data_IF_842142863576
#
_entry.id   IF_842142863576
#
_cell.length_a   1.000
_cell.length_b   1.000
_cell.length_c   1.000
_cell.angle_alpha   90.00
_cell.angle_beta   90.00
_cell.angle_gamma   90.00
#
_symmetry.space_group_name_H-M   'P 1'
#
loop_
_entity.id
_entity.type
_entity.pdbx_description
1 polymer ?
#
# COMPACT_ATOMS: atom_id res chain seq x y z
N UNK A 1 -29.28 5.62 -15.01
CA UNK A 1 -28.30 6.95 -14.89
C UNK A 1 -26.90 6.45 -15.16
N UNK A 2 -25.92 7.49 -15.01
CA UNK A 2 -24.58 6.80 -15.09
C UNK A 2 -23.73 7.73 -13.87
N UNK A 3 -22.57 7.57 -13.58
CA UNK A 3 -21.99 8.69 -12.22
C UNK A 3 -20.47 8.15 -13.20
N UNK A 4 -19.66 9.15 -12.45
CA UNK A 4 -18.14 9.01 -12.50
C UNK A 4 -17.73 8.88 -11.40
N UNK A 5 -16.52 7.75 -11.45
CA UNK A 5 -15.66 7.80 -10.18
C UNK A 5 -14.44 7.63 -10.45
N UNK A 6 -13.77 8.27 -9.89
CA UNK A 6 -12.40 8.39 -9.69
C UNK A 6 -10.95 7.96 -8.55
N UNK A 7 -10.37 7.54 -9.25
CA UNK A 7 -9.14 7.02 -8.16
C UNK A 7 -8.04 7.77 -8.60
N UNK A 8 -6.34 7.67 -7.46
CA UNK A 8 -5.51 7.75 -8.17
C UNK A 8 -4.25 6.79 -7.55
N UNK A 9 -2.92 6.98 -8.23
CA UNK A 9 -2.11 6.00 -7.62
C UNK A 9 -0.72 7.40 -7.53
N UNK A 10 0.12 7.09 -7.14
CA UNK A 10 2.05 7.66 -6.62
C UNK A 10 2.83 6.36 -7.34
N UNK A 11 3.87 6.22 -7.84
CA UNK A 11 4.91 5.76 -8.05
C UNK A 11 5.68 5.57 -7.08
N UNK A 12 6.70 4.47 -6.79
CA UNK A 12 7.70 4.42 -5.68
C UNK A 12 8.82 5.51 -5.55
N UNK A 13 8.75 6.30 -6.72
CA UNK A 13 9.22 7.11 -6.29
C UNK A 13 8.99 8.81 -6.15
N UNK A 14 7.60 8.85 -5.82
CA UNK A 14 6.75 10.27 -5.43
C UNK A 14 7.39 10.40 -3.99
N UNK A 15 7.39 11.85 -3.51
CA UNK A 15 8.35 11.49 -2.34
C UNK A 15 7.49 11.55 -1.08
N UNK A 16 6.05 10.97 -0.92
CA UNK A 16 5.81 10.42 0.46
C UNK A 16 5.88 8.79 0.54
N UNK A 17 5.84 8.06 -1.06
CA UNK A 17 6.29 6.94 -0.86
C UNK A 17 7.41 6.57 -1.09
N UNK A 18 8.58 7.41 -0.75
CA UNK A 18 9.84 7.31 -0.63
C UNK A 18 10.17 6.76 0.71
N UNK A 19 9.66 8.09 1.19
CA UNK A 19 9.51 7.80 2.88
C UNK A 19 8.32 7.07 3.70
N UNK A 20 7.59 6.20 3.06
CA UNK A 20 7.00 5.39 3.40
C UNK A 20 7.95 3.66 3.08
N UNK A 21 8.75 3.63 2.20
CA UNK A 21 9.31 2.44 1.87
C UNK A 21 10.99 2.60 2.84
N UNK A 22 11.44 3.75 2.76
CA UNK A 22 12.03 3.69 4.04
C UNK A 22 12.36 3.36 5.33
N UNK A 23 10.75 3.87 5.89
CA UNK A 23 10.23 3.30 7.27
C UNK A 23 10.24 1.63 7.17
N UNK A 24 9.42 1.44 5.87
CA UNK A 24 9.32 0.00 6.26
C UNK A 24 10.50 -0.60 5.79
N UNK A 25 11.05 -0.27 5.39
CA UNK A 25 12.65 -1.15 4.68
C UNK A 25 13.05 -1.12 6.17
N UNK A 26 13.03 -0.30 7.51
CA UNK A 26 13.70 -0.34 8.58
C UNK A 26 13.17 -1.49 9.40
N UNK A 27 11.67 -1.17 9.48
CA UNK A 27 10.80 -2.54 10.11
C UNK A 27 11.21 -3.46 9.86
N UNK A 28 11.73 -3.88 8.65
CA UNK A 28 11.72 -5.43 7.84
C UNK A 28 13.20 -5.74 8.51
N UNK A 29 14.25 -5.06 8.59
CA UNK A 29 15.42 -4.85 9.04
C UNK A 29 15.22 -5.29 10.70
N UNK A 30 14.92 -4.60 11.36
CA UNK A 30 14.34 -5.03 12.86
C UNK A 30 13.67 -6.11 13.05
N UNK A 31 12.78 -6.46 12.31
CA UNK A 31 11.99 -7.81 12.51
C UNK A 31 12.92 -9.28 12.14
N UNK A 32 13.52 -8.72 10.86
CA UNK A 32 14.25 -10.10 10.77
C UNK A 32 15.57 -10.33 11.48
N UNK A 33 15.86 -10.06 12.48
CA UNK A 33 16.86 -9.88 13.55
C UNK A 33 16.38 -10.28 14.75
N UNK A 34 15.48 -9.36 15.10
CA UNK A 34 14.26 -9.44 16.89
C UNK A 34 13.08 -9.58 16.39
N UNK A 35 12.27 -10.57 15.88
CA UNK A 35 10.78 -10.66 15.33
C UNK A 35 9.74 -10.10 16.86
N UNK A 36 10.54 -9.61 17.95
CA UNK A 36 9.58 -9.06 19.02
C UNK A 36 10.21 -7.26 19.07
N UNK A 37 11.12 -7.04 17.88
CA UNK A 37 11.18 -5.65 17.77
C UNK A 37 9.66 -4.28 17.74
N UNK A 38 9.60 -3.62 18.44
CA UNK A 38 8.81 -2.38 18.67
C UNK A 38 9.26 -1.53 17.64
N UNK A 39 8.40 -0.93 16.66
CA UNK A 39 9.10 0.01 15.57
C UNK A 39 8.21 0.88 15.38
N UNK A 40 8.47 1.87 16.12
CA UNK A 40 7.56 3.28 15.09
C UNK A 40 8.31 4.06 14.37
N UNK A 41 8.75 4.58 13.21
CA UNK A 41 9.90 5.23 12.50
C UNK A 41 8.83 5.72 11.35
N UNK A 42 9.17 7.03 11.07
CA UNK A 42 8.79 8.23 10.72
C UNK A 42 9.86 8.46 9.48
N UNK A 43 9.60 8.71 8.65
CA UNK A 43 10.80 9.34 7.33
C UNK A 43 10.20 10.38 6.94
N UNK A 44 11.16 12.21 7.15
CA UNK A 44 10.98 12.96 5.87
C UNK A 44 11.99 12.74 5.14
N UNK A 45 11.57 13.19 3.82
CA UNK A 45 12.37 13.27 2.58
C UNK A 45 11.99 14.45 1.69
N UNK A 46 13.41 15.42 1.40
CA UNK A 46 13.40 16.63 0.83
C UNK A 46 14.39 17.00 -0.05
N UNK A 47 14.62 18.14 -0.54
CA UNK A 47 16.42 18.54 -1.54
C UNK A 47 16.67 17.78 -0.89
N UNK A 48 18.09 17.00 -1.23
CA UNK A 48 19.36 16.57 0.00
C UNK A 48 19.08 16.08 1.17
N UNK A 49 18.01 15.59 1.02
CA UNK A 49 17.72 15.50 3.05
C UNK A 49 16.95 14.10 3.20
N UNK A 50 17.54 13.36 4.18
CA UNK A 50 16.51 12.29 5.00
C UNK A 50 16.51 12.55 6.23
N UNK A 51 15.35 12.83 7.20
CA UNK A 51 15.71 12.55 8.58
C UNK A 51 14.76 11.99 9.16
N UNK A 52 15.24 10.63 10.00
CA UNK A 52 14.60 9.44 10.62
C UNK A 52 14.21 9.79 12.04
N UNK A 53 13.11 9.73 12.32
CA UNK A 53 12.70 10.08 13.71
C UNK A 53 11.62 8.87 14.27
N UNK A 54 11.59 8.96 15.31
CA UNK A 54 10.68 7.79 16.23
C UNK A 54 10.98 7.29 17.26
N UNK A 55 10.69 5.99 17.47
CA UNK A 55 11.23 4.89 19.02
C UNK A 55 11.28 3.79 18.50
N UNK A 56 12.22 3.14 18.88
CA UNK A 56 12.73 1.59 18.50
C UNK A 56 13.24 1.20 20.40
N UNK A 57 12.47 -0.50 20.06
CA UNK A 57 12.40 -1.12 21.11
C UNK A 57 13.51 -2.44 21.06
N UNK A 58 14.45 -3.00 20.46
CA UNK A 58 14.87 -4.29 19.66
C UNK A 58 15.83 -4.26 20.60
N UNK A 59 16.50 -5.73 20.21
CA UNK A 59 17.92 -5.91 20.92
C UNK A 59 19.00 -6.65 19.64
N UNK A 60 18.06 -5.87 18.54
CA UNK A 60 19.60 -5.21 17.52
C UNK A 60 19.95 -4.13 17.22
N UNK A 61 21.41 -4.14 17.07
CA UNK A 61 21.62 -2.63 16.53
C UNK A 61 21.51 -2.86 14.77
N UNK A 62 21.39 -1.60 14.21
CA UNK A 62 20.92 -1.27 12.68
C UNK A 62 21.50 -0.57 12.50
N UNK A 63 22.61 0.27 11.05
CA UNK A 63 23.03 1.19 10.46
C UNK A 63 21.43 1.71 9.63
N UNK A 64 20.71 2.48 10.44
CA UNK A 64 19.54 3.06 9.63
C UNK A 64 20.02 4.12 8.35
N UNK A 65 20.74 4.55 8.65
CA UNK A 65 21.48 6.01 7.49
C UNK A 65 21.80 4.77 5.91
N UNK A 66 22.54 3.33 5.89
CA UNK A 66 23.09 2.90 5.54
C UNK A 66 21.67 2.13 4.61
N UNK A 67 20.68 1.61 5.57
CA UNK A 67 19.17 0.83 4.68
C UNK A 67 18.73 1.92 4.09
N UNK A 68 18.05 3.28 4.48
CA UNK A 68 17.55 4.14 3.99
C UNK A 68 18.15 4.57 2.68
N UNK A 69 19.56 4.64 2.36
CA UNK A 69 20.41 4.85 1.11
C UNK A 69 19.89 4.03 0.45
N UNK A 70 20.40 2.66 0.82
CA UNK A 70 19.92 1.41 -0.31
C UNK A 70 18.90 1.50 -0.78
N UNK A 71 17.26 1.84 0.51
CA UNK A 71 16.32 2.03 -0.76
C UNK A 71 16.38 3.15 -1.76
N UNK A 72 16.48 4.25 -1.23
CA UNK A 72 16.38 5.45 -2.40
C UNK A 72 17.27 5.07 -3.56
N UNK A 73 18.14 3.76 -3.31
CA UNK A 73 19.41 3.77 -4.78
C UNK A 73 18.07 2.51 -5.54
N UNK A 74 17.54 1.67 -4.65
CA UNK A 74 16.53 0.95 -5.38
C UNK A 74 15.64 1.05 -5.81
N UNK A 75 14.73 2.44 -5.36
CA UNK A 75 13.96 3.44 -5.90
C UNK A 75 14.50 4.16 -7.38
N UNK A 76 15.75 4.30 -7.38
CA UNK A 76 15.95 4.63 -8.63
C UNK A 76 16.32 6.41 -8.58
N UNK A 77 17.18 6.58 -7.29
CA UNK A 77 17.72 8.15 -6.57
C UNK A 77 19.14 7.64 -6.79
N UNK A 78 20.18 7.63 -8.22
CA UNK A 78 20.83 7.35 -8.14
C UNK A 78 22.23 8.62 -8.74
N UNK A 79 21.57 9.55 -9.00
CA UNK A 79 22.27 10.43 -9.85
C UNK A 79 22.19 12.32 -9.07
N UNK A 80 23.13 12.50 -9.11
CA UNK A 80 22.90 13.49 -8.45
C UNK A 80 22.03 15.22 -9.07
N UNK A 81 22.16 14.93 -10.05
CA UNK A 81 21.48 15.96 -11.10
C UNK A 81 19.80 15.94 -10.47
N UNK A 82 19.57 14.85 -9.55
CA UNK A 82 18.19 14.61 -9.21
C UNK A 82 18.09 15.70 -8.12
N UNK A 83 19.15 15.90 -7.21
CA UNK A 83 19.22 17.21 -6.08
C UNK A 83 19.28 16.00 -4.98
N UNK A 84 18.61 14.46 -5.08
CA UNK A 84 18.09 13.93 -4.17
C UNK A 84 18.80 12.54 -4.90
N UNK A 85 19.52 12.04 -4.04
CA UNK A 85 20.44 10.65 -4.59
C UNK A 85 20.99 9.92 -3.17
N UNK A 86 20.98 8.51 -3.45
CA UNK A 86 21.34 7.58 -1.89
C UNK A 86 22.70 7.74 -1.97
N UNK A 87 23.57 7.88 -2.09
CA UNK A 87 24.65 8.15 -1.94
C UNK A 87 25.36 9.56 -1.33
N UNK A 88 24.84 10.44 -1.98
CA UNK A 88 24.99 11.79 -1.46
C UNK A 88 24.00 12.79 -0.73
N UNK A 89 23.08 12.51 -0.46
CA UNK A 89 21.88 12.88 0.37
C UNK A 89 22.26 13.48 2.05
N UNK A 90 22.39 14.10 2.29
CA UNK A 90 22.37 13.85 4.04
C UNK A 90 21.01 12.51 4.99
N UNK A 91 21.44 12.18 6.02
CA UNK A 91 20.56 11.51 6.25
C UNK A 91 20.72 11.68 7.97
N UNK A 92 19.69 12.26 8.28
CA UNK A 92 19.97 12.46 10.14
C UNK A 92 19.11 11.66 10.70
N UNK A 93 19.66 10.63 11.91
CA UNK A 93 18.63 9.92 12.48
C UNK A 93 18.50 10.86 14.24
N UNK A 94 16.89 10.55 14.32
CA UNK A 94 16.27 11.18 15.53
C UNK A 94 15.61 10.34 15.96
N UNK A 95 15.82 8.89 15.91
CA UNK A 95 14.96 7.56 16.67
C UNK A 95 15.97 7.37 17.72
N UNK A 96 15.03 7.42 18.79
CA UNK A 96 15.68 6.93 20.27
C UNK A 96 14.66 5.77 20.54
N UNK A 97 14.83 5.19 22.38
CA UNK A 97 14.62 4.48 22.64
C UNK A 97 12.76 4.60 23.21
N UNK A 98 11.98 3.60 23.17
CA UNK A 98 10.28 3.78 23.44
C UNK A 98 10.46 3.65 24.81
N UNK A 99 9.43 4.75 25.13
CA UNK A 99 8.97 5.48 26.72
C UNK A 99 8.50 4.35 27.27
N UNK A 100 8.67 3.19 28.37
CA UNK A 100 8.48 3.10 29.06
C UNK A 100 6.91 2.46 30.05
N UNK A 101 6.15 3.95 29.73
CA UNK A 101 4.95 3.73 30.09
C UNK A 101 3.95 3.56 28.71
N UNK A 102 4.40 3.79 27.25
CA UNK A 102 3.49 3.29 26.61
C UNK A 102 4.09 1.60 26.70
N UNK A 103 4.77 1.29 26.90
CA UNK A 103 5.00 -0.44 27.29
C UNK A 103 4.21 -0.79 27.99
N UNK A 104 3.86 -0.62 28.75
CA UNK A 104 2.92 -0.57 30.42
C UNK A 104 1.59 -1.28 29.91
N UNK A 105 0.62 -0.59 29.01
CA UNK A 105 -0.28 -0.50 28.30
C UNK A 105 -0.44 -1.80 27.47
N UNK A 106 0.45 -2.22 26.69
CA UNK A 106 0.42 -3.04 25.21
C UNK A 106 1.40 -4.19 26.31
N UNK A 107 2.22 -4.86 26.85
CA UNK A 107 2.89 -5.52 27.27
C UNK A 107 2.27 -6.08 28.72
N UNK A 108 1.46 -7.45 28.56
CA UNK A 108 0.57 -7.94 29.46
C UNK A 108 1.42 -9.24 29.64
N UNK A 109 0.86 -10.12 30.69
CA UNK A 109 1.45 -11.25 31.30
C UNK A 109 1.46 -12.46 30.31
N UNK A 110 1.08 -12.77 29.50
CA UNK A 110 0.99 -13.53 28.41
C UNK A 110 0.92 -12.76 26.50
N UNK A 111 1.43 -13.43 26.18
CA UNK A 111 0.98 -13.22 24.75
C UNK A 111 -0.63 -12.84 24.29
N UNK A 112 -1.02 -13.53 24.47
CA UNK A 112 -2.61 -13.72 24.41
C UNK A 112 -3.14 -12.28 25.23
N UNK A 113 -3.18 -11.70 25.70
CA UNK A 113 -3.28 -10.39 26.55
C UNK A 113 -3.09 -9.35 26.20
N UNK A 114 -2.32 -9.57 24.75
CA UNK A 114 -1.73 -8.22 24.58
C UNK A 114 -2.76 -7.15 24.32
N UNK A 115 -2.96 -5.85 25.03
CA UNK A 115 -4.09 -4.79 24.60
C UNK A 115 -3.41 -4.02 23.08
N UNK A 116 -4.00 -3.84 22.74
CA UNK A 116 -4.23 -2.64 21.67
C UNK A 116 -3.20 -1.87 21.79
N UNK A 117 -2.30 -1.24 21.06
CA UNK A 117 -0.99 0.16 21.13
C UNK A 117 -1.77 1.24 20.97
N UNK A 118 -2.82 1.04 20.54
CA UNK A 118 -3.53 2.57 20.72
C UNK A 118 -5.01 2.31 20.29
N UNK A 119 -6.10 3.20 20.63
CA UNK A 119 -7.27 3.55 20.27
C UNK A 119 -7.39 3.81 19.07
N UNK A 120 -8.81 3.19 18.27
CA UNK A 120 -9.01 3.70 16.87
C UNK A 120 -9.79 2.77 16.20
N UNK A 121 -10.11 3.51 14.91
CA UNK A 121 -11.54 2.56 13.88
C UNK A 121 -10.55 2.04 12.50
N UNK A 122 -10.57 0.76 11.87
CA UNK A 122 -9.73 0.57 11.33
C UNK A 122 -10.69 -0.52 10.14
N UNK A 123 -10.54 -0.28 9.12
CA UNK A 123 -11.58 -0.60 7.70
C UNK A 123 -10.65 -1.31 6.85
N UNK A 124 -11.95 -2.45 6.32
CA UNK A 124 -11.91 -3.64 5.21
C UNK A 124 -12.48 -3.59 4.10
N UNK A 125 -12.39 -3.31 3.11
CA UNK A 125 -13.03 -3.06 1.88
C UNK A 125 -12.76 -4.56 0.74
N UNK A 126 -13.77 -4.78 0.19
CA UNK A 126 -13.57 -5.65 -0.77
C UNK A 126 -14.81 -5.40 -2.02
N UNK A 127 -14.59 -5.96 -3.60
CA UNK A 127 -15.83 -5.71 -4.27
C UNK A 127 -15.12 -6.48 -5.13
N UNK A 128 -16.25 -7.18 -6.45
CA UNK A 128 -16.58 -8.19 -7.15
C UNK A 128 -15.48 -7.41 -8.25
N UNK A 129 -15.36 -6.09 -8.76
CA UNK A 129 -14.83 -5.13 -9.94
C UNK A 129 -14.07 -5.98 -10.42
N UNK A 130 -12.73 -6.44 -9.55
CA UNK A 130 -11.78 -6.62 -10.11
C UNK A 130 -11.04 -8.41 -9.55
N UNK A 131 -10.69 -9.36 -9.99
CA UNK A 131 -10.15 -10.71 -9.55
C UNK A 131 -9.45 -9.95 -8.53
N UNK A 132 -8.91 -9.56 -7.88
CA UNK A 132 -7.89 -9.19 -6.50
C UNK A 132 -9.08 -8.51 -5.55
N UNK A 133 -10.23 -8.43 -5.75
CA UNK A 133 -11.21 -7.84 -4.90
C UNK A 133 -11.28 -6.38 -4.56
N UNK A 134 -10.61 -5.74 -5.84
CA UNK A 134 -10.36 -4.18 -5.63
C UNK A 134 -11.26 -3.43 -6.26
N UNK A 135 -11.09 -2.12 -6.20
CA UNK A 135 -11.94 -1.23 -7.17
C UNK A 135 -11.30 -0.86 -8.13
N UNK A 136 -11.89 -0.76 -9.36
CA UNK A 136 -11.75 -0.56 -10.59
C UNK A 136 -10.50 0.38 -11.12
N UNK A 137 -10.81 1.59 -10.70
CA UNK A 137 -10.13 3.00 -10.64
C UNK A 137 -8.78 3.02 -10.17
N UNK A 138 -8.76 2.29 -9.11
CA UNK A 138 -7.54 2.54 -7.84
C UNK A 138 -6.81 1.10 -8.47
N UNK A 139 -7.24 0.23 -9.01
CA UNK A 139 -6.33 -1.35 -9.73
C UNK A 139 -5.80 -0.67 -10.61
N UNK A 140 -6.41 -0.18 -11.71
CA UNK A 140 -5.94 0.22 -13.12
C UNK A 140 -4.85 1.60 -12.95
N UNK A 141 -5.36 2.76 -11.95
CA UNK A 141 -3.95 3.39 -11.72
C UNK A 141 -2.74 3.10 -11.22
N UNK A 142 -2.94 1.82 -9.90
CA UNK A 142 -1.91 1.30 -9.76
C UNK A 142 -1.05 0.63 -10.62
N UNK A 143 -1.88 -0.31 -12.30
CA UNK A 143 -1.29 -0.85 -12.95
C UNK A 143 -0.22 0.11 -13.61
N UNK A 144 -1.11 1.09 -14.28
CA UNK A 144 -0.53 2.24 -15.01
C UNK A 144 1.07 2.79 -14.64
N UNK A 145 1.47 2.56 -13.30
CA UNK A 145 2.56 3.54 -12.45
C UNK A 145 3.23 2.12 -12.35
N UNK A 146 3.15 0.76 -12.36
CA UNK A 146 4.02 -0.57 -12.00
C UNK A 146 4.68 -0.68 -13.61
N UNK A 147 3.80 -0.50 -14.66
CA UNK A 147 4.05 -0.35 -15.62
C UNK A 147 5.47 0.73 -16.64
N UNK A 148 5.20 1.78 -16.07
CA UNK A 148 5.63 3.01 -16.12
C UNK A 148 6.63 2.49 -15.31
N UNK A 149 7.24 2.09 -14.03
CA UNK A 149 8.56 2.02 -12.99
C UNK A 149 9.24 1.08 -14.21
N UNK A 150 8.70 -0.35 -14.44
CA UNK A 150 8.63 -1.61 -15.65
C UNK A 150 9.61 -0.89 -16.61
N UNK A 151 8.94 0.04 -17.16
CA UNK A 151 9.52 0.23 -18.57
C UNK A 151 11.11 1.49 -18.09
N UNK A 152 10.96 2.43 -17.11
CA UNK A 152 11.91 2.98 -16.70
C UNK A 152 13.03 2.15 -16.55
N UNK A 153 13.14 0.95 -15.53
CA UNK A 153 14.32 -0.19 -15.26
C UNK A 153 14.64 -0.47 -16.22
N UNK A 154 13.77 -1.16 -17.18
CA UNK A 154 14.02 -1.89 -18.65
C UNK A 154 15.46 -0.85 -19.38
N UNK A 155 15.21 0.68 -19.29
CA UNK A 155 16.04 1.31 -20.15
C UNK A 155 16.15 0.77 -21.15
N UNK A 156 14.72 0.92 -22.29
CA UNK A 156 15.09 0.37 -23.36
C UNK A 156 13.66 1.22 -24.46
N UNK A 157 13.14 1.15 -23.99
CA UNK A 157 11.82 1.40 -24.84
C UNK A 157 11.24 3.08 -24.43
N UNK A 158 11.58 3.95 -23.41
CA UNK A 158 11.75 4.98 -23.26
C UNK A 158 12.45 5.25 -22.11
N UNK A 159 13.87 5.77 -22.45
CA UNK A 159 14.87 5.55 -21.56
C UNK A 159 14.87 7.12 -20.91
N UNK A 160 14.20 8.01 -21.17
CA UNK A 160 13.90 9.60 -20.13
C UNK A 160 13.67 9.36 -19.12
N UNK A 161 12.28 8.16 -18.26
CA UNK A 161 11.53 8.11 -17.10
C UNK A 161 12.49 8.41 -15.67
N UNK A 162 12.21 9.13 -15.15
CA UNK A 162 12.46 9.55 -13.56
C UNK A 162 11.41 8.69 -12.53
N UNK A 163 12.41 8.79 -11.53
CA UNK A 163 11.40 8.04 -10.44
C UNK A 163 9.80 8.42 -10.19
N UNK A 164 9.54 9.56 -10.03
CA UNK A 164 8.14 10.35 -9.39
C UNK A 164 7.54 10.35 -10.80
N UNK A 165 6.58 9.73 -10.27
CA UNK A 165 4.61 9.56 -11.43
C UNK A 165 3.75 9.86 -10.53
N UNK A 166 2.60 10.37 -10.88
CA UNK A 166 1.28 10.27 -10.60
C UNK A 166 0.55 9.47 -11.65
N UNK A 167 -0.48 9.14 -11.15
CA UNK A 167 -1.76 8.41 -12.51
C UNK A 167 -2.83 8.46 -11.25
N UNK A 168 -4.09 9.17 -12.69
CA UNK A 168 -5.55 8.73 -11.90
C UNK A 168 -6.27 8.38 -12.84
N UNK A 169 -7.30 7.72 -12.79
CA UNK A 169 -8.37 6.82 -13.87
C UNK A 169 -9.81 7.51 -13.00
N UNK A 170 -10.54 7.74 -14.18
CA UNK A 170 -11.91 8.07 -14.29
C UNK A 170 -12.60 7.05 -15.07
N UNK A 171 -13.73 6.37 -13.93
CA UNK A 171 -14.63 5.67 -14.58
C UNK A 171 -15.99 5.86 -14.59
N UNK A 172 -16.98 5.37 -15.73
CA UNK A 172 -18.30 5.46 -15.90
C UNK A 172 -18.41 4.31 -15.37
N UNK A 173 -19.83 4.83 -14.68
CA UNK A 173 -20.48 2.97 -14.02
C UNK A 173 -21.74 3.44 -14.33
N UNK A 174 -22.45 2.10 -14.11
CA UNK A 174 -24.19 2.56 -13.85
C UNK A 174 -24.65 2.26 -12.72
N UNK A 175 -25.84 2.51 -12.53
CA UNK A 175 -26.53 2.73 -11.24
C UNK A 175 -26.65 1.70 -10.54
N UNK A 176 -26.24 0.14 -11.20
CA UNK A 176 -25.87 -1.03 -10.33
C UNK A 176 -24.04 -1.17 -9.91
N UNK A 177 -23.78 0.20 -10.06
CA UNK A 177 -22.04 0.21 -9.87
C UNK A 177 -21.20 -1.34 -10.69
N UNK A 178 -22.05 -1.20 -12.45
CA UNK A 178 -21.04 -2.22 -13.03
C UNK A 178 -20.20 -0.97 -14.31
N UNK A 179 -19.14 -1.46 -14.02
CA UNK A 179 -18.00 -0.34 -14.81
C UNK A 179 -18.52 0.05 -16.31
N UNK A 180 -18.67 0.85 -17.42
CA UNK A 180 -18.61 1.27 -18.39
C UNK A 180 -18.07 1.50 -19.35
N UNK A 181 -17.31 1.96 -19.10
CA UNK A 181 -16.10 2.57 -19.69
C UNK A 181 -14.90 3.65 -18.86
N UNK A 182 -13.85 3.69 -19.33
CA UNK A 182 -13.10 4.49 -18.59
C UNK A 182 -13.16 6.31 -19.53
N UNK A 183 -13.39 6.58 -18.67
CA UNK A 183 -13.73 8.37 -18.88
C UNK A 183 -12.21 8.96 -19.41
N UNK A 184 -11.68 9.16 -18.51
CA UNK A 184 -10.31 9.54 -18.80
C UNK A 184 -9.17 9.00 -17.92
N UNK A 185 -8.17 9.82 -18.35
CA UNK A 185 -6.29 9.10 -17.90
C UNK A 185 -5.29 10.15 -17.67
N UNK A 186 -5.50 10.43 -16.27
CA UNK A 186 -3.76 11.14 -16.08
C UNK A 186 -2.86 10.67 -15.92
N UNK A 187 -2.03 11.10 -16.61
CA UNK A 187 -0.30 9.99 -16.17
C UNK A 187 0.25 11.87 -16.12
N UNK A 188 1.10 11.92 -15.06
CA UNK A 188 2.31 12.99 -14.97
C UNK A 188 3.61 12.35 -14.46
N UNK A 189 4.66 12.08 -15.05
CA UNK A 189 5.61 11.10 -15.16
C UNK A 189 7.40 12.39 -14.75
N UNK A 190 7.88 12.59 -14.01
CA UNK A 190 9.21 13.01 -14.11
C UNK A 190 9.85 12.13 -15.14
N UNK A 191 10.59 12.90 -15.87
CA UNK A 191 11.28 12.59 -17.36
C UNK A 191 12.79 13.68 -17.23
N UNK A 192 14.01 12.87 -17.89
CA UNK A 192 15.05 13.63 -18.48
C UNK A 192 14.58 15.34 -19.25
N UNK A 193 15.30 15.95 -19.54
CA UNK A 193 14.90 17.07 -20.52
C UNK A 193 16.03 16.49 -21.98
N UNK A 194 15.16 15.96 -22.28
CA UNK A 194 16.16 15.34 -23.43
C UNK A 194 15.69 15.56 -24.77
N UNK A 195 15.24 17.01 -25.11
CA UNK A 195 15.04 17.67 -26.30
C UNK A 195 14.88 19.16 -25.91
N UNK A 196 15.32 20.09 -26.33
CA UNK A 196 15.58 21.50 -26.38
C UNK A 196 14.04 22.24 -26.16
N UNK A 197 13.54 21.73 -27.48
CA UNK A 197 11.82 21.70 -28.23
C UNK A 197 11.20 21.52 -26.96
N UNK A 198 10.49 21.83 -25.93
CA UNK A 198 9.20 21.71 -24.70
C UNK A 198 8.50 20.99 -25.70
N UNK A 199 7.95 21.61 -26.36
CA UNK A 199 6.85 21.33 -27.52
C UNK A 199 6.95 19.84 -28.20
N UNK A 200 8.13 19.67 -28.61
CA UNK A 200 8.26 18.43 -29.36
C UNK A 200 8.58 16.94 -28.23
N UNK A 201 9.75 17.49 -27.22
CA UNK A 201 9.25 16.96 -26.42
C UNK A 201 8.15 16.01 -25.36
N UNK A 202 7.60 17.60 -24.80
CA UNK A 202 6.08 16.89 -24.53
C UNK A 202 5.27 15.77 -25.77
N UNK A 203 5.07 16.17 -26.52
CA UNK A 203 4.28 15.66 -27.94
C UNK A 203 5.68 13.99 -27.90
N UNK A 204 6.55 13.88 -27.76
CA UNK A 204 7.21 12.52 -27.50
C UNK A 204 6.86 11.97 -26.24
N UNK A 205 6.43 12.47 -25.60
CA UNK A 205 6.21 11.68 -23.80
C UNK A 205 4.53 11.25 -23.99
N UNK A 206 3.62 12.02 -24.71
CA UNK A 206 2.51 11.49 -25.07
C UNK A 206 2.46 10.72 -26.18
N UNK A 207 3.04 10.53 -26.93
CA UNK A 207 2.93 9.50 -27.92
C UNK A 207 3.46 8.61 -27.54
N UNK A 208 4.75 8.17 -26.59
CA UNK A 208 5.01 6.94 -26.23
C UNK A 208 4.12 6.43 -25.33
N UNK A 209 3.75 7.25 -24.42
CA UNK A 209 2.71 6.88 -23.37
C UNK A 209 1.49 6.70 -23.70
N UNK A 210 0.86 6.88 -24.85
CA UNK A 210 -0.20 6.41 -25.51
C UNK A 210 -0.19 4.79 -26.44
N UNK A 211 1.35 4.77 -27.31
CA UNK A 211 1.81 3.64 -27.96
C UNK A 211 2.31 2.58 -27.33
N UNK A 212 3.05 3.04 -26.15
CA UNK A 212 3.79 1.52 -25.35
C UNK A 212 3.72 1.51 -24.01
N UNK A 213 3.26 2.58 -23.18
CA UNK A 213 2.96 2.28 -22.23
C UNK A 213 1.19 1.63 -21.60
N UNK A 214 0.21 2.26 -22.37
CA UNK A 214 -1.24 1.81 -22.30
C UNK A 214 -1.39 0.39 -22.90
N UNK A 215 -1.20 0.12 -24.27
CA UNK A 215 -1.03 -1.23 -24.92
C UNK A 215 -0.23 -1.94 -23.84
N UNK A 216 0.87 -1.50 -23.16
CA UNK A 216 1.37 -3.09 -22.39
C UNK A 216 0.52 -3.09 -20.78
N UNK A 217 0.04 -1.77 -20.46
CA UNK A 217 -0.78 -2.08 -19.44
C UNK A 217 -1.96 -2.89 -19.78
N UNK A 218 -3.02 -2.78 -20.97
CA UNK A 218 -4.25 -3.41 -21.47
C UNK A 218 -3.72 -4.61 -21.80
N UNK A 219 -2.74 -4.85 -22.62
CA UNK A 219 -2.51 -6.54 -22.45
C UNK A 219 -1.67 -7.56 -21.16
N UNK A 220 -2.17 -6.91 -20.08
CA UNK A 220 -2.09 -7.77 -18.73
C UNK A 220 -3.30 -7.67 -18.29
N UNK A 221 -4.04 -7.15 -18.60
CA UNK A 221 -6.12 -7.08 -17.82
C UNK A 221 -6.65 -8.50 -18.32
N UNK A 222 -7.73 -8.75 -17.84
CA UNK A 222 -8.93 -9.40 -18.25
C UNK A 222 -9.62 -8.73 -19.50
N UNK A 223 -9.72 -9.66 -20.37
CA UNK A 223 -10.52 -9.44 -21.45
C UNK A 223 -11.80 -8.34 -21.11
N UNK A 224 -12.47 -8.78 -20.02
CA UNK A 224 -13.67 -7.70 -19.61
C UNK A 224 -13.62 -6.13 -19.24
N UNK A 225 -12.18 -6.19 -19.09
CA UNK A 225 -11.52 -4.96 -18.58
C UNK A 225 -10.77 -4.56 -20.30
N UNK A 226 -10.56 -5.15 -21.01
CA UNK A 226 -9.01 -4.51 -21.94
C UNK A 226 -10.74 -3.54 -22.97
N UNK A 227 -11.82 -4.54 -22.78
CA UNK A 227 -13.28 -3.44 -23.58
C UNK A 227 -13.29 -2.21 -23.02
N UNK A 228 -13.22 -1.94 -22.20
CA UNK A 228 -13.58 -0.47 -21.72
C UNK A 228 -11.86 0.61 -21.83
N UNK A 229 -10.99 -0.40 -22.78
CA UNK A 229 -10.10 0.85 -23.09
C UNK A 229 -10.39 1.08 -24.59
N UNK A 230 -11.31 2.35 -25.04
CA UNK A 230 -12.08 2.14 -26.45
C UNK A 230 -11.01 3.91 -26.94
N UNK A 231 -11.69 4.04 -28.04
CA UNK A 231 -11.08 5.61 -28.69
C UNK A 231 -11.21 6.94 -28.35
N UNK A 232 -12.41 6.66 -27.13
CA UNK A 232 -12.94 7.95 -26.54
C UNK A 232 -12.31 8.24 -25.22
N UNK A 233 -10.83 7.92 -24.96
CA UNK A 233 -10.60 7.93 -23.61
C UNK A 233 -10.18 9.44 -23.72
N UNK A 234 -10.30 10.39 -22.96
CA UNK A 234 -9.99 11.58 -22.28
C UNK A 234 -8.48 11.38 -22.13
N UNK A 235 -7.11 11.10 -22.51
CA UNK A 235 -5.72 11.36 -21.63
C UNK A 235 -4.96 12.64 -21.55
N UNK A 236 -4.68 12.68 -20.69
CA UNK A 236 -3.96 14.04 -19.91
C UNK A 236 -2.45 13.54 -19.45
N UNK A 237 -1.77 13.56 -20.34
CA UNK A 237 0.01 13.73 -19.98
C UNK A 237 0.39 14.88 -19.64
N UNK A 238 1.08 14.69 -18.44
CA UNK A 238 1.71 16.07 -18.16
C UNK A 238 0.84 17.08 -18.62
N UNK A 239 -0.20 17.46 -17.91
CA UNK A 239 -0.68 18.53 -18.39
C UNK A 239 -0.46 20.10 -17.84
N UNK A 240 0.63 19.77 -17.03
CA UNK A 240 0.75 21.11 -16.77
C UNK A 240 2.52 21.84 -17.55
N UNK A 241 2.70 20.80 -18.72
CA UNK A 241 4.14 20.58 -19.17
C UNK A 241 4.89 20.07 -18.73
N UNK A 242 6.53 20.38 -18.64
CA UNK A 242 7.67 19.49 -18.24
C UNK A 242 7.76 19.12 -17.03
N UNK A 243 8.18 18.03 -16.58
CA UNK A 243 7.93 17.76 -15.51
C UNK A 243 9.47 17.15 -14.87
N UNK A 244 10.26 17.71 -15.22
CA UNK A 244 11.91 17.61 -14.64
C UNK A 244 12.20 17.48 -13.75
N UNK A 245 11.83 18.60 -12.32
CA UNK A 245 11.83 19.16 -11.33
C UNK A 245 10.63 18.09 -10.74
N UNK A 246 10.81 16.50 -9.80
CA UNK A 246 10.35 16.48 -8.90
C UNK A 246 11.12 15.03 -7.97
N UNK A 247 10.28 14.38 -7.47
CA UNK A 247 10.92 13.55 -6.56
C UNK A 247 11.22 14.02 -5.35
N UNK A 248 12.26 14.05 -3.75
CA UNK A 248 11.90 14.90 -2.75
C UNK A 248 12.44 16.28 -2.96
N UNK A 249 13.51 16.66 -4.29
CA UNK A 249 13.19 17.92 -4.76
C UNK A 249 12.18 18.60 -4.99
N UNK A 250 11.07 17.54 -5.75
CA UNK A 250 10.23 18.69 -6.24
C UNK A 250 9.17 18.92 -5.24
N UNK A 251 8.90 18.01 -4.44
CA UNK A 251 8.05 18.39 -3.73
C UNK A 251 8.53 17.37 -1.81
N UNK A 252 8.22 18.11 -1.07
CA UNK A 252 8.68 17.48 0.63
C UNK A 252 7.76 16.26 1.02
N UNK A 253 8.49 14.73 1.28
CA UNK A 253 7.36 13.62 1.01
C UNK A 253 7.47 13.41 2.44
N UNK A 254 6.51 12.65 3.33
CA UNK A 254 6.42 12.27 4.81
C UNK A 254 6.17 10.85 4.88
N UNK A 255 6.69 10.02 5.50
CA UNK A 255 5.56 8.70 6.05
C UNK A 255 4.18 8.86 6.04
N UNK A 256 3.49 8.06 5.78
CA UNK A 256 1.87 8.09 5.82
C UNK A 256 1.10 8.88 5.44
N UNK A 257 1.87 9.76 3.91
CA UNK A 257 0.95 10.81 3.58
C UNK A 257 -0.20 9.99 2.61
N UNK A 258 0.14 9.01 2.24
CA UNK A 258 -0.83 8.62 0.84
C UNK A 258 -1.79 7.27 0.93
N UNK A 259 -2.55 7.49 2.49
CA UNK A 259 -2.83 6.40 2.66
C UNK A 259 -4.41 5.85 2.28
N UNK A 260 -4.93 6.77 1.20
CA UNK A 260 -5.84 6.69 0.32
C UNK A 260 -5.78 5.80 -0.69
N UNK A 261 -3.98 6.33 -1.37
CA UNK A 261 -3.42 5.25 -2.17
C UNK A 261 -3.19 3.81 -1.66
N UNK A 262 -2.56 3.55 -0.48
CA UNK A 262 -2.42 2.75 0.29
C UNK A 262 -3.47 1.44 0.37
N UNK A 263 -4.62 1.83 0.40
CA UNK A 263 -6.50 1.86 0.70
C UNK A 263 -7.00 1.43 -0.28
N UNK A 264 -8.15 2.04 -0.63
CA UNK A 264 -8.88 1.66 -1.55
C UNK A 264 -9.52 2.84 -2.72
N UNK A 265 -8.60 3.35 -2.62
CA UNK A 265 -8.41 4.83 -3.37
C UNK A 265 -10.04 5.56 -3.31
N UNK A 266 -10.40 5.60 -2.30
CA UNK A 266 -11.98 6.45 -1.68
C UNK A 266 -12.90 5.40 -1.94
N UNK A 267 -13.01 4.51 -2.20
CA UNK A 267 -14.49 3.41 -2.32
C UNK A 267 -14.46 3.21 -1.10
N UNK A 268 -13.76 2.53 -0.32
CA UNK A 268 -13.55 2.21 1.16
C UNK A 268 -13.62 3.36 2.31
N UNK A 269 -14.16 3.73 3.41
CA UNK A 269 -13.63 4.50 4.42
C UNK A 269 -12.36 4.09 5.08
N UNK A 270 -12.03 4.96 5.84
CA UNK A 270 -10.46 4.80 6.39
C UNK A 270 -10.40 5.47 7.62
N UNK A 271 -9.83 5.08 8.87
CA UNK A 271 -9.70 5.18 9.92
C UNK A 271 -8.82 6.46 10.51
N UNK A 272 -8.04 6.76 9.30
CA UNK A 272 -6.85 8.11 9.83
C UNK A 272 -5.56 7.36 9.99
N UNK A 273 -5.33 6.38 10.20
CA UNK A 273 -4.25 5.57 10.91
C UNK A 273 -3.33 5.39 9.63
N UNK A 274 -2.23 6.19 9.43
CA UNK A 274 -0.95 5.15 8.50
C UNK A 274 -0.67 3.55 8.29
N UNK A 275 -0.33 3.10 7.95
CA UNK A 275 0.62 2.14 7.74
C UNK A 275 1.86 1.95 8.21
N UNK A 276 2.71 2.38 6.65
CA UNK A 276 4.50 2.36 6.76
C UNK A 276 4.64 3.45 8.13
N UNK A 277 5.96 2.67 8.30
CA UNK A 277 6.65 3.13 9.66
C UNK A 277 6.39 2.59 10.88
N UNK A 278 5.41 1.34 11.02
CA UNK A 278 4.41 0.79 12.19
C UNK A 278 4.77 -0.45 11.99
N UNK A 279 5.47 -1.17 13.18
CA UNK A 279 5.50 -2.77 13.36
C UNK A 279 3.93 -3.12 13.61
N UNK A 280 3.97 -4.47 13.67
CA UNK A 280 2.32 -5.45 13.72
C UNK A 280 1.90 -4.89 15.33
N UNK A 281 2.57 -4.65 15.95
CA UNK A 281 1.66 -4.18 17.43
C UNK A 281 0.66 -2.97 17.28
N UNK A 282 1.16 -2.32 16.43
CA UNK A 282 0.07 -1.21 15.74
C UNK A 282 -1.11 -2.09 15.54
N UNK A 283 -2.21 -1.97 15.97
CA UNK A 283 -3.15 -2.14 15.49
C UNK A 283 -3.98 -1.28 13.82
N UNK A 284 -3.32 -0.04 13.74
CA UNK A 284 -3.85 1.12 12.73
C UNK A 284 -3.13 0.32 11.52
N UNK A 285 -2.27 -0.77 11.25
CA UNK A 285 -1.19 -1.89 10.83
C UNK A 285 -2.85 -3.16 10.68
N UNK A 286 -1.75 -3.45 11.99
CA UNK A 286 -2.76 -5.20 11.80
C UNK A 286 -4.07 -5.44 11.81
N UNK A 287 -4.56 -4.38 12.35
CA UNK A 287 -6.50 -4.64 12.63
C UNK A 287 -7.01 -4.13 10.87
N UNK A 288 -5.85 -3.25 9.94
CA UNK A 288 -6.45 -2.81 8.62
C UNK A 288 -6.15 -4.13 8.08
N UNK A 289 -5.10 -4.57 8.04
CA UNK A 289 -4.76 -5.96 7.34
C UNK A 289 -5.96 -7.19 7.49
N UNK A 290 -6.31 -7.37 8.72
CA UNK A 290 -7.42 -8.32 9.24
C UNK A 290 -8.66 -8.32 8.87
N UNK A 291 -8.77 -6.90 8.57
CA UNK A 291 -10.32 -6.50 8.25
C UNK A 291 -10.43 -6.75 6.80
N UNK A 292 -9.34 -6.08 5.88
CA UNK A 292 -8.80 -6.83 4.60
C UNK A 292 -9.33 -8.12 4.12
N UNK A 293 -8.60 -9.05 5.16
CA UNK A 293 -8.24 -10.39 5.01
C UNK A 293 -9.87 -11.06 5.22
N UNK A 294 -11.12 -10.25 5.84
CA UNK A 294 -12.00 -10.80 6.22
C UNK A 294 -12.59 -10.24 4.76
N UNK A 295 -13.11 -9.07 4.83
CA UNK A 295 -13.87 -8.30 3.44
C UNK A 295 -13.61 -9.33 2.09
N UNK A 296 -12.08 -9.09 2.08
CA UNK A 296 -12.20 -10.01 0.51
C UNK A 296 -12.74 -11.65 0.83
N UNK A 297 -12.26 -12.47 1.98
CA UNK A 297 -12.97 -13.60 1.72
C UNK A 297 -14.60 -14.14 1.96
N UNK A 298 -14.96 -12.56 2.46
CA UNK A 298 -16.13 -12.54 2.65
C UNK A 298 -17.25 -12.25 0.83
N UNK A 299 -16.83 -11.21 0.07
CA UNK A 299 -16.73 -11.19 -1.75
C UNK A 299 -16.36 -13.17 -2.13
N UNK A 300 -15.53 -13.47 -1.70
CA UNK A 300 -14.90 -14.64 -2.47
C UNK A 300 -15.54 -15.67 -2.02
N UNK A 301 -15.75 -15.95 -1.37
CA UNK A 301 -17.33 -16.62 -0.75
C UNK A 301 -18.61 -16.66 -1.29
N UNK A 302 -19.19 -15.36 -2.06
CA UNK A 302 -19.81 -15.34 -2.79
C UNK A 302 -20.88 -14.74 -1.82
N UNK A 303 -21.03 -13.91 -0.53
CA UNK A 303 -21.76 -13.88 0.46
C UNK A 303 -22.61 -12.40 0.24
N UNK A 304 -21.75 -11.00 -1.06
CA UNK A 304 -22.12 -10.26 -1.34
C UNK A 304 -21.28 -9.61 -2.54
N UNK A 305 -21.58 -8.84 -3.37
CA UNK A 305 -20.41 -8.12 -4.08
C UNK A 305 -19.63 -7.35 -3.33
N UNK A 306 -20.00 -6.43 -3.07
CA UNK A 306 -19.70 -5.30 -2.12
C UNK A 306 -19.25 -5.56 -1.02
N UNK A 307 -18.69 -5.03 -0.22
CA UNK A 307 -18.54 -5.25 1.46
C UNK A 307 -17.59 -3.82 2.15
N UNK A 308 -17.92 -3.12 3.45
CA UNK A 308 -16.94 -2.49 4.26
C UNK A 308 -17.19 -3.47 5.36
N UNK A 309 -15.79 -4.02 5.71
CA UNK A 309 -15.60 -4.42 7.42
C UNK A 309 -15.21 -2.79 8.72
N UNK A 310 -15.72 -2.52 9.55
CA UNK A 310 -15.24 -2.03 10.24
C UNK A 310 -14.36 -2.65 12.21
N UNK A 311 -13.57 -2.40 12.55
CA UNK A 311 -13.64 -2.89 13.73
C UNK A 311 -12.77 -1.56 14.56
N UNK A 312 -12.84 -1.56 15.92
CA UNK A 312 -12.34 -0.34 17.04
C UNK A 312 -11.59 -1.23 18.10
N UNK A 313 -11.04 -0.12 18.69
CA UNK A 313 -10.11 -1.04 20.11
C UNK A 313 -10.08 0.44 20.82
N UNK A 314 -10.07 -0.15 22.02
CA UNK A 314 -9.54 1.00 22.66
C UNK A 314 -7.70 0.63 23.09
N UNK A 315 -7.12 1.57 23.86
CA UNK A 315 -5.92 1.64 24.26
C UNK A 315 -5.97 0.59 25.19
N UNK A 316 -4.56 -0.59 25.33
CA UNK A 316 -4.40 -1.32 26.83
C UNK A 316 -5.48 -2.34 26.59
N UNK A 317 -6.71 -2.70 25.75
CA UNK A 317 -7.85 -3.84 25.80
C UNK A 317 -7.23 -4.70 24.38
N UNK A 318 -7.68 -5.91 24.79
CA UNK A 318 -7.17 -6.53 23.60
C UNK A 318 -8.75 -7.17 22.67
N UNK A 319 -9.51 -7.45 23.61
CA UNK A 319 -10.99 -6.85 23.06
C UNK A 319 -11.11 -6.45 21.91
N UNK A 320 -11.89 -6.08 20.62
CA UNK A 320 -12.56 -5.01 19.84
C UNK A 320 -13.78 -4.55 21.16
N UNK A 321 -13.43 -3.23 20.66
CA UNK A 321 -14.93 -2.55 21.11
C UNK A 321 -16.07 -2.22 20.42
N UNK A 322 -16.26 -3.20 18.87
CA UNK A 322 -16.99 -3.25 18.63
C UNK A 322 -16.60 -4.21 16.68
N UNK A 323 -17.36 -4.35 16.00
CA UNK A 323 -17.20 -5.07 14.31
C UNK A 323 -18.58 -4.34 13.54
N UNK A 324 -18.53 -3.25 12.65
CA UNK A 324 -19.85 -3.19 12.12
C UNK A 324 -19.47 -3.68 10.22
N UNK A 325 -20.74 -4.23 9.90
CA UNK A 325 -20.19 -4.34 8.71
C UNK A 325 -21.22 -3.58 7.45
N UNK A 326 -21.36 -3.19 6.30
CA UNK A 326 -22.43 -2.71 5.44
C UNK A 326 -21.95 -3.67 4.20
N UNK A 327 -22.35 -4.25 3.29
CA UNK A 327 -22.80 -4.60 2.54
C UNK A 327 -23.13 -4.24 1.16
N UNK A 328 -23.74 -2.78 1.29
CA UNK A 328 -24.41 -1.83 0.49
C UNK A 328 -25.65 -2.62 -0.60
N UNK A 329 -26.64 -3.05 0.72
CA UNK A 329 -27.52 -3.68 -0.38
C UNK A 329 -27.19 -5.35 -1.04
N UNK A 330 -25.98 -5.57 -1.51
CA UNK A 330 -25.44 -6.53 -1.97
C UNK A 330 -25.29 -7.98 -1.66
N UNK A 331 -26.19 -8.17 -0.39
CA UNK A 331 -25.62 -9.52 0.56
C UNK A 331 -26.98 -10.35 -0.43
N UNK A 332 -26.24 -12.01 -0.43
CA UNK A 332 -26.83 -12.79 -1.16
C UNK A 332 -27.58 -13.97 0.04
N UNK A 333 -27.51 -13.43 1.13
CA UNK A 333 -28.32 -13.98 2.35
C UNK A 333 -29.06 -13.45 3.03
N UNK A 334 -30.02 -13.67 3.51
CA UNK A 334 -31.56 -13.80 4.10
C UNK A 334 -30.58 -12.61 5.68
N UNK A 335 -29.73 -12.33 5.96
CA UNK A 335 -28.76 -11.92 7.26
C UNK A 335 -28.90 -10.34 6.83
N UNK A 336 -29.52 -9.32 7.81
CA UNK A 336 -28.76 -8.27 7.88
C UNK A 336 -27.29 -7.99 8.56
N UNK A 337 -26.95 -6.80 7.66
CA UNK A 337 -25.49 -6.47 8.52
C UNK A 337 -25.02 -6.70 9.80
N UNK A 338 -25.80 -6.54 10.65
CA UNK A 338 -25.81 -6.75 12.25
C UNK A 338 -25.72 -8.50 12.48
N UNK A 339 -25.97 -9.15 12.38
CA UNK A 339 -25.84 -10.57 12.07
C UNK A 339 -24.88 -10.88 11.63
N UNK A 340 -24.24 -10.39 10.19
CA UNK A 340 -23.02 -10.96 9.52
C UNK A 340 -22.03 -10.39 10.25
N UNK A 341 -22.10 -9.33 10.70
CA UNK A 341 -20.97 -8.60 11.80
C UNK A 341 -21.01 -9.43 13.10
N UNK A 342 -21.64 -10.07 13.29
CA UNK A 342 -21.94 -11.02 14.87
C UNK A 342 -21.25 -12.54 14.49
N UNK A 343 -22.03 -12.44 12.96
CA UNK A 343 -20.98 -14.10 12.67
C UNK A 343 -19.42 -14.02 12.28
N UNK A 344 -19.06 -12.85 12.31
CA UNK A 344 -17.65 -12.46 11.74
C UNK A 344 -16.75 -12.82 13.10
N UNK A 345 -17.21 -12.63 14.46
CA UNK A 345 -16.58 -12.10 15.54
C UNK A 345 -16.34 -13.63 16.20
N UNK A 346 -17.33 -14.40 15.77
CA UNK A 346 -17.69 -15.87 16.02
C UNK A 346 -16.44 -16.59 15.42
N UNK A 347 -16.01 -16.78 13.77
CA UNK A 347 -15.26 -17.22 13.02
C UNK A 347 -13.57 -16.87 13.32
N UNK A 348 -13.47 -15.76 13.48
CA UNK A 348 -12.13 -14.97 13.57
C UNK A 348 -11.90 -14.40 14.95
N UNK A 349 -10.93 -14.82 15.74
CA UNK A 349 -10.56 -13.87 16.59
C UNK A 349 -9.97 -12.55 16.20
N UNK A 350 -10.27 -11.92 17.15
CA UNK A 350 -9.71 -10.17 16.46
C UNK A 350 -8.77 -9.84 17.33
N UNK A 351 -8.42 -10.72 18.58
CA UNK A 351 -7.59 -9.80 19.15
C UNK A 351 -6.11 -9.47 18.63
N UNK A 352 -5.07 -8.59 18.89
CA UNK A 352 -4.14 -8.06 18.31
C UNK A 352 -3.18 -9.28 18.54
N UNK A 353 -2.74 -10.16 19.12
CA UNK A 353 -1.96 -11.11 18.97
C UNK A 353 -2.52 -12.36 18.27
N UNK A 354 -3.97 -12.70 18.09
CA UNK A 354 -4.09 -13.31 17.44
C UNK A 354 -3.96 -13.12 15.64
N UNK A 355 -4.57 -11.57 15.62
CA UNK A 355 -4.30 -11.44 13.79
C UNK A 355 -2.75 -11.34 13.70
N UNK A 356 -1.78 -10.72 14.52
CA UNK A 356 -0.36 -10.93 14.37
C UNK A 356 0.22 -12.46 14.22
N UNK A 357 -0.77 -12.92 14.94
CA UNK A 357 -0.27 -14.53 14.30
C UNK A 357 -1.01 -15.34 13.55
N UNK A 358 -1.82 -15.01 12.97
CA UNK A 358 -2.53 -15.68 11.78
C UNK A 358 -2.36 -15.14 10.89
N UNK A 359 -2.30 -13.93 10.90
CA UNK A 359 -1.09 -13.08 9.11
C UNK A 359 0.40 -13.04 9.52
N UNK A 360 0.86 -13.99 10.47
CA UNK A 360 2.13 -13.69 10.19
C UNK A 360 3.04 -12.32 10.20
N UNK A 361 2.63 -11.52 10.85
CA UNK A 361 3.14 -10.43 11.06
C UNK A 361 4.12 -9.82 11.38
N UNK A 362 4.93 -11.00 12.33
CA UNK A 362 6.22 -11.07 12.80
C UNK A 362 7.47 -10.79 11.69
N UNK A 363 6.66 -11.40 10.91
CA UNK A 363 8.26 -11.39 9.35
C UNK A 363 8.47 -10.32 9.10
N UNK A 364 9.70 -10.13 8.28
CA UNK A 364 10.01 -8.75 7.53
C UNK A 364 9.59 -8.88 5.75
N UNK A 365 7.87 -8.17 6.08
CA UNK A 365 7.09 -8.59 5.05
C UNK A 365 6.44 -6.94 4.31
N UNK A 366 7.50 -5.69 4.93
CA UNK A 366 6.94 -4.85 5.17
C UNK A 366 7.33 -3.99 3.76
N UNK A 367 8.41 -4.03 3.41
CA UNK A 367 9.07 -2.85 2.20
C UNK A 367 8.54 -3.09 1.30
N UNK A 368 7.86 -4.08 0.65
CA UNK A 368 7.02 -4.55 -0.59
C UNK A 368 5.35 -4.13 -0.58
N UNK A 369 5.27 -3.84 0.67
CA UNK A 369 3.45 -2.77 0.65
C UNK A 369 3.75 -1.60 0.65
N UNK A 370 4.82 -1.23 0.56
CA UNK A 370 5.05 0.78 1.14
C UNK A 370 4.52 1.24 -0.02
N UNK A 371 4.92 0.73 -1.89
CA UNK A 371 4.55 0.98 -3.02
C UNK A 371 3.09 0.52 -3.91
N UNK A 372 2.18 1.18 -4.28
CA UNK A 372 1.48 0.61 -5.09
C UNK A 372 0.12 -0.27 -4.80
N UNK A 373 -0.11 0.20 -3.18
CA UNK A 373 -1.04 -0.18 -2.32
C UNK A 373 -0.74 -1.19 -1.61
N UNK A 374 -1.59 -1.86 -0.45
CA UNK A 374 -1.12 -2.62 0.57
C UNK A 374 -2.05 -3.29 0.45
N UNK A 375 -3.01 -3.23 -0.44
CA UNK A 375 -4.45 -3.98 -0.65
C UNK A 375 -4.32 -4.68 -2.28
N UNK A 376 -4.72 -5.69 -2.56
CA UNK A 376 -4.98 -6.18 -4.21
C UNK A 376 -3.76 -6.66 -4.53
N UNK A 377 -3.08 -7.42 -3.58
CA UNK A 377 -1.80 -8.01 -3.71
C UNK A 377 -2.27 -9.86 -4.28
N UNK A 378 -0.74 -9.99 -5.10
CA UNK A 378 -0.82 -11.56 -4.84
C UNK A 378 0.03 -11.79 -3.38
N UNK A 379 -0.44 -12.87 -2.71
CA UNK A 379 -0.08 -13.86 -1.67
C UNK A 379 1.08 -14.25 -2.75
N UNK A 380 2.46 -14.62 -2.18
CA UNK A 380 3.42 -15.23 -2.38
C UNK A 380 4.69 -15.27 -1.45
N UNK A 381 5.54 -16.11 -1.45
CA UNK A 381 6.88 -15.98 -0.85
C UNK A 381 8.03 -15.74 -1.36
N UNK A 382 8.82 -15.20 -1.14
CA UNK A 382 10.11 -14.60 -1.50
C UNK A 382 11.18 -14.90 -0.65
N UNK A 383 12.24 -14.75 -1.29
CA UNK A 383 13.55 -15.03 -0.07
C UNK A 383 14.47 -13.73 -0.12
N UNK A 384 14.72 -12.89 0.47
CA UNK A 384 14.92 -11.48 1.13
C UNK A 384 16.41 -11.67 1.98
N UNK A 385 17.16 -11.31 1.86
CA UNK A 385 19.03 -11.42 2.71
C UNK A 385 18.76 -9.86 3.10
N UNK A 386 19.27 -10.04 4.56
CA UNK A 386 19.41 -8.75 5.46
C UNK A 386 20.89 -8.67 6.30
N UNK A 387 21.07 -7.66 6.37
CA UNK A 387 22.88 -7.77 6.71
C UNK A 387 22.29 -6.51 8.09
N UNK A 388 23.43 -7.24 8.80
CA UNK A 388 23.99 -6.46 10.48
C UNK A 388 25.43 -5.39 9.88
N UNK A 389 25.34 -4.94 10.73
CA UNK A 389 27.02 -3.49 10.60
C UNK A 389 28.14 -4.54 10.96
N UNK A 390 27.71 -5.57 11.88
CA UNK A 390 28.43 -7.01 12.84
C UNK A 390 29.10 -7.82 11.42
N UNK A 391 28.46 -7.74 10.24
CA UNK A 391 29.07 -8.69 9.41
C UNK A 391 27.67 -10.11 9.13
N UNK A 392 27.08 -10.02 10.26
CA UNK A 392 25.54 -10.69 10.54
C UNK A 392 25.06 -10.68 8.97
N UNK A 393 24.75 -11.86 8.21
CA UNK A 393 23.71 -11.93 7.29
C UNK A 393 22.65 -12.98 7.76
N UNK A 394 21.54 -12.89 7.12
CA UNK A 394 20.39 -13.58 7.46
C UNK A 394 19.71 -13.99 6.14
N UNK A 395 19.58 -15.25 5.58
CA UNK A 395 18.55 -15.70 4.31
C UNK A 395 17.08 -15.74 4.86
N UNK A 396 16.29 -15.70 4.34
CA UNK A 396 14.50 -15.53 5.14
C UNK A 396 14.02 -16.13 3.68
N UNK A 397 13.38 -16.94 3.82
CA UNK A 397 11.88 -17.18 3.16
C UNK A 397 10.60 -16.70 3.84
N UNK A 398 10.04 -15.60 3.07
CA UNK A 398 9.15 -14.49 3.54
C UNK A 398 7.88 -14.66 3.16
N UNK A 399 6.67 -15.23 3.20
CA UNK A 399 5.85 -14.87 2.75
C UNK A 399 4.64 -13.67 3.20
N UNK A 400 4.79 -12.57 1.39
CA UNK A 400 4.18 -12.04 1.63
C UNK A 400 3.22 -11.42 1.41
N UNK A 401 2.46 -10.49 1.61
CA UNK A 401 0.83 -10.41 1.70
C UNK A 401 -0.33 -11.46 2.46
N UNK A 402 -0.12 -11.91 3.43
CA UNK A 402 -0.74 -12.70 3.89
C UNK A 402 -2.23 -12.72 4.04
N UNK A 403 -2.96 -11.36 4.35
CA UNK A 403 -3.95 -11.05 3.98
C UNK A 403 -5.29 -10.98 3.22
N UNK A 404 -3.97 -11.38 1.93
CA UNK A 404 -5.04 -11.46 0.33
C UNK A 404 -5.47 -12.63 0.35
N UNK A 405 -5.04 -13.80 1.04
CA UNK A 405 -5.28 -15.43 0.91
C UNK A 405 -6.95 -15.57 1.02
N UNK A 406 -7.25 -16.29 0.54
CA UNK A 406 -8.80 -16.64 0.43
C UNK A 406 -9.23 -18.26 1.33
N UNK A 407 -8.05 -18.46 2.39
CA UNK A 407 -8.05 -19.74 3.31
C UNK A 407 -9.72 -19.74 4.67
N UNK A 408 -10.19 -18.40 4.14
CA UNK A 408 -11.32 -18.58 5.15
C UNK A 408 -12.64 -18.70 4.23
N UNK A 409 -12.40 -18.69 2.97
CA UNK A 409 -13.80 -19.01 2.05
C UNK A 409 -14.74 -20.18 2.72
N UNK A 410 -13.90 -21.33 2.88
CA UNK A 410 -14.43 -22.38 3.02
C UNK A 410 -15.62 -22.35 4.61
N UNK A 411 -14.74 -22.27 5.46
CA UNK A 411 -15.33 -21.82 6.75
C UNK A 411 -16.68 -20.03 6.52
N UNK A 412 -16.34 -20.06 5.90
CA UNK A 412 -17.29 -18.68 5.47
C UNK A 412 -18.52 -19.50 5.19
N UNK A 413 -18.37 -20.35 3.97
CA UNK A 413 -19.98 -21.15 3.26
C UNK A 413 -20.38 -21.85 3.75
N UNK A 414 -19.67 -22.68 4.81
CA UNK A 414 -19.94 -23.47 6.07
C UNK A 414 -21.35 -22.55 7.45
N UNK A 415 -20.86 -21.26 7.80
CA UNK A 415 -21.05 -20.56 8.71
C UNK A 415 -22.72 -19.60 8.13
N UNK A 416 -22.59 -19.74 6.88
CA UNK A 416 -23.55 -18.88 5.95
C UNK A 416 -24.77 -19.44 5.33
N UNK A 417 -24.41 -21.11 4.92
CA UNK A 417 -24.84 -22.04 3.96
C UNK A 417 -25.12 -21.43 2.84
N UNK A 418 -23.89 -21.17 2.04
CA UNK A 418 -23.21 -20.74 0.50
C UNK A 418 -22.76 -21.75 -0.24
#
# INVERSE_FOLDING_TARGET
MSYLFTSESVSEGHPDKVADQISDSIIDHFLAFDPQSKVACEALVTTGQVILAGEVKSKTYLDVQKIARNTINKIGYTKGEYMFDGNSCGVLSTIHEQSEDINRGVDKATPEAQGAGDQGIMFGYATNETENYMPLALELSHRILKELAALRREDKAIRYLRPDSKSQVTIEYSDDNVPLRIDSVVISTQHDPFLADEKAMLNTIEKDLKTILIPRVVAKLPQSIQVLFNDNINYHINPTGKFVIGGPHGDTGLTGRKIIVDTYGGKGAHGGGAFSGKDPSKVDRSAAYAMRYIAKNMVAAGLCDEILVQVSYAIGVAEPMGVYVNTYGTAHVSLIDGDIAKKITELIDLKPAAIEKRLKLRAPIYLETAAYGHMGRTNRTVEKKFEQPNGESKLMNVELFTWEKLDLVPAIKTAFNL
#
